data_IF_749665526014
#
_entry.id   IF_749665526014
#
_cell.length_a   1.000
_cell.length_b   1.000
_cell.length_c   1.000
_cell.angle_alpha   90.00
_cell.angle_beta   90.00
_cell.angle_gamma   90.00
#
_symmetry.space_group_name_H-M   'P 1'
#
loop_
_entity.id
_entity.type
_entity.pdbx_description
1 polymer ?
#
# COMPACT_ATOMS: atom_id res chain seq x y z
N UNK A 1 -30.25 -43.39 -29.16
CA UNK A 1 -31.69 -43.45 -28.11
C UNK A 1 -30.95 -43.31 -26.51
N UNK A 2 -31.37 -42.77 -25.37
CA UNK A 2 -30.36 -42.63 -24.30
C UNK A 2 -30.48 -43.68 -23.09
N UNK A 3 -29.35 -43.72 -22.23
CA UNK A 3 -29.55 -43.63 -21.26
C UNK A 3 -27.94 -43.66 -20.32
N UNK A 4 -27.86 -42.48 -19.43
CA UNK A 4 -26.98 -41.91 -18.73
C UNK A 4 -26.17 -42.50 -17.85
N UNK A 5 -24.51 -42.72 -17.66
CA UNK A 5 -24.06 -43.17 -16.33
C UNK A 5 -24.65 -42.03 -14.94
N UNK A 6 -24.84 -42.69 -13.94
CA UNK A 6 -25.22 -42.16 -12.88
C UNK A 6 -23.90 -41.66 -11.64
N UNK A 7 -23.67 -40.53 -11.62
CA UNK A 7 -22.80 -39.81 -11.13
C UNK A 7 -23.26 -39.52 -9.29
N UNK A 8 -22.96 -39.67 -7.93
CA UNK A 8 -23.48 -39.50 -6.98
C UNK A 8 -22.63 -38.29 -6.44
N UNK A 9 -23.65 -37.20 -6.26
CA UNK A 9 -23.53 -35.82 -5.69
C UNK A 9 -22.98 -35.76 -4.51
N UNK A 10 -21.74 -35.00 -3.97
CA UNK A 10 -21.09 -34.62 -2.86
C UNK A 10 -21.80 -34.11 -2.50
N UNK A 11 -22.62 -34.13 -1.52
CA UNK A 11 -23.82 -33.07 -0.59
C UNK A 11 -22.72 -33.15 0.60
N UNK A 12 -23.23 -31.37 0.76
CA UNK A 12 -22.75 -31.25 2.26
C UNK A 12 -21.54 -30.69 3.02
N UNK A 13 -21.41 -29.45 3.02
CA UNK A 13 -20.72 -28.95 4.44
C UNK A 13 -21.05 -27.39 4.33
N UNK A 14 -22.23 -27.08 5.16
CA UNK A 14 -21.95 -25.16 5.96
C UNK A 14 -21.19 -25.85 6.55
N UNK A 15 -21.06 -24.80 6.94
CA UNK A 15 -20.51 -24.24 8.42
C UNK A 15 -20.33 -22.55 8.77
N UNK A 16 -20.83 -21.57 8.82
CA UNK A 16 -20.95 -19.89 8.95
C UNK A 16 -19.95 -19.60 9.86
N UNK A 17 -19.50 -18.71 9.17
CA UNK A 17 -18.24 -17.74 10.34
C UNK A 17 -18.89 -16.02 10.40
N UNK A 18 -18.82 -15.34 11.22
CA UNK A 18 -19.50 -14.08 11.40
C UNK A 18 -18.70 -13.07 11.13
N UNK A 19 -18.56 -12.82 10.40
CA UNK A 19 -18.30 -11.01 9.77
C UNK A 19 -18.01 -10.60 11.08
N UNK A 20 -16.70 -10.01 11.48
CA UNK A 20 -16.19 -9.23 12.35
C UNK A 20 -16.15 -8.16 11.96
N UNK A 21 -17.09 -7.31 12.21
CA UNK A 21 -17.59 -6.01 11.68
C UNK A 21 -16.46 -4.87 12.14
N UNK A 22 -15.44 -4.62 11.98
CA UNK A 22 -14.73 -3.43 12.70
C UNK A 22 -14.63 -1.99 12.25
N UNK A 23 -14.89 -1.22 14.12
CA UNK A 23 -15.51 0.28 13.39
C UNK A 23 -14.49 0.73 12.77
N UNK A 24 -14.47 1.57 11.59
CA UNK A 24 -13.72 2.47 10.91
C UNK A 24 -14.44 3.79 11.89
N UNK A 25 -13.46 3.85 12.88
CA UNK A 25 -13.88 5.00 13.91
C UNK A 25 -12.60 6.16 13.95
N UNK A 26 -12.98 7.10 12.97
CA UNK A 26 -12.24 8.55 13.28
C UNK A 26 -11.51 8.96 14.21
N UNK A 27 -10.02 8.17 14.36
CA UNK A 27 -9.67 9.10 15.26
C UNK A 27 -7.45 8.65 15.14
N UNK A 28 -7.71 8.90 14.10
CA UNK A 28 -6.30 8.87 13.21
C UNK A 28 -5.40 9.75 13.37
N UNK A 29 -5.03 10.36 14.03
CA UNK A 29 -3.83 11.72 14.38
C UNK A 29 -2.65 10.80 15.38
N UNK A 30 -3.15 10.80 16.48
CA UNK A 30 -2.36 10.14 17.41
C UNK A 30 -1.87 8.55 17.48
N UNK A 31 -2.73 7.52 16.95
CA UNK A 31 -2.26 6.10 16.97
C UNK A 31 -1.46 6.10 15.88
N UNK A 32 -1.32 7.14 14.41
CA UNK A 32 -0.61 6.34 13.34
C UNK A 32 0.38 7.04 13.64
N UNK A 33 0.96 8.21 14.64
CA UNK A 33 2.35 9.02 14.98
C UNK A 33 2.73 7.98 15.50
N UNK A 34 1.91 6.82 16.53
CA UNK A 34 2.68 5.83 17.78
C UNK A 34 3.36 5.01 16.78
N UNK A 35 2.36 4.40 15.63
CA UNK A 35 2.51 3.31 14.99
C UNK A 35 3.83 3.88 14.14
N UNK A 36 3.95 5.13 13.65
CA UNK A 36 5.05 5.38 12.53
C UNK A 36 6.31 4.94 13.21
N UNK A 37 6.81 5.41 14.45
CA UNK A 37 7.36 5.17 15.21
C UNK A 37 8.01 4.49 15.85
N UNK A 38 6.91 3.09 15.82
CA UNK A 38 7.06 1.85 16.40
C UNK A 38 7.56 1.45 14.70
N UNK A 39 7.16 1.79 14.02
CA UNK A 39 7.93 1.54 12.05
C UNK A 39 9.44 1.92 12.41
N UNK A 40 9.62 3.01 12.34
CA UNK A 40 11.26 3.69 12.71
C UNK A 40 11.95 2.98 13.48
N UNK A 41 11.59 2.24 14.71
CA UNK A 41 12.45 1.18 15.60
C UNK A 41 12.55 0.39 14.85
N UNK A 42 11.73 -0.39 14.57
CA UNK A 42 12.27 -1.65 13.50
C UNK A 42 13.09 -1.34 12.24
N UNK A 43 12.36 -0.29 11.48
CA UNK A 43 13.45 0.05 10.29
C UNK A 43 15.21 0.39 11.12
N UNK A 44 15.31 1.03 11.85
CA UNK A 44 16.35 1.35 12.50
C UNK A 44 17.05 -0.29 12.96
N UNK A 45 16.54 -1.00 13.48
CA UNK A 45 17.11 -2.26 13.98
C UNK A 45 18.18 -2.95 12.16
N UNK A 46 17.19 -3.06 11.28
CA UNK A 46 16.85 -3.38 10.13
C UNK A 46 18.50 -3.05 9.35
N UNK A 47 18.23 -1.90 8.89
CA UNK A 47 19.12 -0.51 8.63
C UNK A 47 20.66 -0.89 9.06
N UNK A 48 20.48 -1.28 10.48
CA UNK A 48 22.14 -1.00 11.29
C UNK A 48 22.16 -2.82 11.26
N UNK A 49 21.55 -3.75 11.28
CA UNK A 49 22.35 -5.12 10.58
C UNK A 49 22.59 -5.07 9.40
N UNK A 50 22.01 -4.55 8.27
CA UNK A 50 22.64 -4.78 6.88
C UNK A 50 23.81 -3.90 6.82
N UNK A 51 24.45 -3.37 7.73
CA UNK A 51 25.29 -2.74 7.45
C UNK A 51 25.62 -1.03 7.74
N UNK A 52 24.34 -0.45 7.45
CA UNK A 52 24.24 0.99 7.43
C UNK A 52 24.43 1.58 8.85
N UNK A 53 25.90 2.66 8.79
CA UNK A 53 26.21 3.30 9.65
C UNK A 53 25.36 3.88 10.56
N UNK A 54 25.52 3.77 11.76
CA UNK A 54 24.35 4.54 12.87
C UNK A 54 24.55 6.19 12.44
N UNK A 55 25.50 6.69 12.73
CA UNK A 55 24.98 8.22 12.24
C UNK A 55 24.73 8.69 10.95
N UNK A 56 24.52 7.52 9.80
CA UNK A 56 23.70 7.78 8.45
C UNK A 56 22.16 7.83 9.35
N UNK A 57 21.87 6.52 9.76
CA UNK A 57 20.56 6.58 10.45
C UNK A 57 19.50 7.48 11.54
N UNK A 58 20.40 7.94 12.16
CA UNK A 58 20.42 9.28 12.86
C UNK A 58 20.56 10.78 12.11
N UNK A 59 21.49 10.69 11.36
CA UNK A 59 20.91 11.93 10.40
C UNK A 59 19.74 12.14 9.67
N UNK A 60 19.24 10.67 8.90
CA UNK A 60 18.40 10.90 8.38
C UNK A 60 16.87 10.71 8.88
N UNK A 61 16.82 10.24 10.20
CA UNK A 61 15.78 10.07 11.26
C UNK A 61 15.83 11.46 11.78
N UNK A 62 16.68 12.38 11.61
CA UNK A 62 16.53 13.34 12.76
C UNK A 62 15.17 14.21 12.70
N UNK A 63 14.70 14.36 11.12
CA UNK A 63 13.19 15.56 10.95
C UNK A 63 12.58 14.58 10.10
N UNK A 64 12.59 13.53 10.74
CA UNK A 64 11.08 12.54 9.64
C UNK A 64 10.03 12.99 10.39
N UNK A 65 9.26 12.48 9.31
CA UNK A 65 7.76 12.63 10.01
C UNK A 65 6.40 11.95 9.60
N UNK A 66 5.04 11.60 10.01
CA UNK A 66 4.98 11.05 8.98
C UNK A 66 4.39 11.74 8.01
N UNK A 67 3.80 11.23 6.97
CA UNK A 67 3.24 12.49 5.89
C UNK A 67 1.84 11.71 5.08
N UNK A 68 0.36 11.68 5.95
CA UNK A 68 -0.74 11.51 5.63
C UNK A 68 -1.07 11.73 4.02
N UNK A 69 -0.70 12.80 3.46
CA UNK A 69 -0.61 13.20 1.92
C UNK A 69 -0.27 11.85 0.76
N UNK A 70 1.29 11.25 1.70
CA UNK A 70 1.86 10.74 0.66
C UNK A 70 1.33 8.89 0.93
N UNK A 71 0.86 8.72 1.82
CA UNK A 71 -0.01 7.59 2.19
C UNK A 71 -1.01 7.55 0.91
N UNK A 72 -2.00 8.83 1.22
CA UNK A 72 -3.34 8.67 0.30
C UNK A 72 -2.47 8.78 -1.57
N UNK A 73 -1.66 9.49 -1.83
CA UNK A 73 -1.31 9.41 -3.11
C UNK A 73 -1.13 7.96 -3.20
N UNK A 74 -0.31 7.02 -2.70
CA UNK A 74 0.19 5.71 -2.69
C UNK A 74 -0.91 4.87 -2.38
N UNK A 75 -2.31 4.71 -1.78
CA UNK A 75 -3.38 4.22 -2.04
C UNK A 75 -4.35 4.83 -2.92
N UNK A 76 -4.18 5.95 -3.78
CA UNK A 76 -5.07 6.84 -4.58
C UNK A 76 -4.47 6.48 -6.17
N UNK A 77 -3.13 5.77 -6.73
CA UNK A 77 -2.60 5.53 -7.67
C UNK A 77 -3.74 5.69 -8.69
N UNK A 78 -3.77 6.58 -9.62
CA UNK A 78 -4.52 6.91 -10.69
C UNK A 78 -4.17 5.47 -11.87
N UNK A 79 -4.63 4.26 -11.47
CA UNK A 79 -4.51 3.38 -12.75
C UNK A 79 -5.34 3.30 -14.03
N UNK A 80 -4.85 4.82 -14.60
CA UNK A 80 -5.03 4.96 -16.18
C UNK A 80 -4.15 4.83 -17.15
N UNK A 81 -4.00 4.01 -18.18
CA UNK A 81 -3.18 4.04 -19.59
C UNK A 81 -3.65 4.97 -19.90
N UNK A 82 -2.56 5.90 -20.29
CA UNK A 82 -2.84 7.07 -21.65
C UNK A 82 -2.18 6.85 -22.66
N UNK A 83 -3.06 7.17 -23.82
CA UNK A 83 -2.46 6.65 -24.98
C UNK A 83 -0.95 6.95 -25.05
N UNK A 84 0.14 6.56 -26.36
CA UNK A 84 1.04 7.53 -26.76
C UNK A 84 0.91 8.59 -27.21
N UNK A 85 0.12 8.83 -27.22
CA UNK A 85 -0.12 10.39 -28.26
C UNK A 85 -0.40 11.68 -26.93
N UNK A 86 -1.36 10.78 -26.25
CA UNK A 86 -1.58 12.16 -24.81
C UNK A 86 -0.65 11.88 -23.78
N UNK A 87 0.66 10.86 -23.82
CA UNK A 87 1.15 10.98 -23.36
C UNK A 87 2.95 12.12 -23.83
N UNK A 88 3.07 11.28 -25.18
CA UNK A 88 3.84 12.20 -25.53
C UNK A 88 3.11 14.35 -25.73
N UNK A 89 1.98 14.14 -25.89
CA UNK A 89 1.33 15.78 -25.22
C UNK A 89 1.30 16.34 -24.36
N UNK A 90 1.42 15.47 -23.58
CA UNK A 90 1.98 16.15 -21.94
C UNK A 90 3.12 16.27 -21.44
N UNK A 91 3.86 15.19 -22.14
CA UNK A 91 5.31 15.09 -21.76
C UNK A 91 6.19 16.01 -22.82
N UNK A 92 6.31 16.53 -23.67
CA UNK A 92 6.72 17.49 -24.77
C UNK A 92 6.06 17.99 -25.00
N UNK A 93 5.98 19.16 -23.85
CA UNK A 93 5.44 20.67 -24.12
C UNK A 93 6.62 22.10 -23.99
N UNK A 94 6.23 23.00 -24.20
CA UNK A 94 7.17 24.15 -24.67
C UNK A 94 7.75 25.06 -23.20
N UNK A 95 7.06 24.50 -22.25
CA UNK A 95 7.92 24.43 -20.76
C UNK A 95 9.01 23.88 -20.76
N UNK A 96 8.66 22.49 -20.59
CA UNK A 96 9.72 21.44 -20.66
C UNK A 96 10.82 21.74 -21.81
N UNK A 97 11.06 22.96 -22.72
CA UNK A 97 11.76 22.25 -23.91
C UNK A 97 12.73 23.33 -23.28
N UNK A 98 12.09 24.85 -22.91
CA UNK A 98 12.53 25.85 -22.88
C UNK A 98 13.41 25.90 -21.47
N UNK A 99 13.46 24.85 -20.77
CA UNK A 99 13.64 24.28 -19.33
C UNK A 99 15.49 23.75 -19.54
#
# INVERSE_FOLDING_TARGET
MSMMPFRPSRRALLAAAPLLALPLGGGRAIGAESDFSSFLAGLRRDALAQGVRPGTVDLAFRYIQFLPRVIELDQHQPDHTLTFADFITKVVNPQRIED
#
